data_IF_156127808065
#
_entry.id   IF_156127808065
#
_cell.length_a   1.000
_cell.length_b   1.000
_cell.length_c   1.000
_cell.angle_alpha   90.00
_cell.angle_beta   90.00
_cell.angle_gamma   90.00
#
_symmetry.space_group_name_H-M   'P 1'
#
loop_
_entity.id
_entity.type
_entity.pdbx_description
1 polymer ?
#
# COMPACT_ATOMS: atom_id res chain seq x y z
N UNK A 1 -3.02 15.06 -8.21
CA UNK A 1 -2.81 13.93 -8.57
C UNK A 1 -2.82 12.99 -7.81
N UNK A 2 -3.50 11.40 -7.97
CA UNK A 2 -3.88 10.33 -7.33
C UNK A 2 -2.41 9.96 -7.10
N UNK A 3 -2.41 8.97 -6.15
CA UNK A 3 -0.89 8.00 -6.02
C UNK A 3 -1.36 6.55 -6.77
N UNK A 4 -0.35 6.43 -7.41
CA UNK A 4 -0.02 5.04 -8.44
C UNK A 4 1.07 4.62 -8.54
N UNK A 5 0.34 2.90 -8.19
CA UNK A 5 1.73 2.03 -8.55
C UNK A 5 2.33 1.63 -9.92
N UNK A 6 3.16 2.08 -10.00
CA UNK A 6 4.16 1.51 -11.35
C UNK A 6 4.35 2.65 -11.83
N UNK A 7 3.75 3.95 -11.54
CA UNK A 7 3.87 5.11 -12.01
C UNK A 7 2.28 5.33 -13.45
N UNK A 8 1.69 4.30 -13.29
CA UNK A 8 0.50 4.02 -14.11
C UNK A 8 -0.81 3.47 -13.42
N UNK A 9 -1.16 2.42 -12.47
CA UNK A 9 -1.45 1.92 -12.30
C UNK A 9 -2.34 2.73 -11.15
N UNK A 10 -3.59 2.90 -11.24
CA UNK A 10 -4.15 3.74 -9.92
C UNK A 10 -4.08 2.41 -9.07
N UNK A 11 -4.46 3.14 -7.34
CA UNK A 11 -4.54 2.28 -6.52
C UNK A 11 -5.89 1.47 -6.04
N UNK A 12 -6.66 2.03 -6.64
CA UNK A 12 -8.35 2.00 -7.30
C UNK A 12 -8.52 1.23 -8.33
N UNK A 13 -8.96 0.39 -8.79
CA UNK A 13 -9.21 -0.19 -10.56
C UNK A 13 -10.38 -1.13 -10.34
N UNK A 14 -10.42 -1.66 -11.01
CA UNK A 14 -11.35 -3.10 -11.64
C UNK A 14 -10.67 -4.07 -11.52
N UNK A 15 -11.43 -5.45 -10.97
CA UNK A 15 -10.30 -6.65 -11.20
C UNK A 15 -10.09 -7.11 -12.89
N UNK A 16 -10.68 -6.71 -13.82
CA UNK A 16 -10.59 -7.02 -15.10
C UNK A 16 -9.14 -5.91 -15.40
N UNK A 17 -9.54 -4.75 -14.95
CA UNK A 17 -8.01 -4.10 -15.41
C UNK A 17 -6.93 -4.34 -14.92
N UNK A 18 -7.32 -4.74 -13.48
CA UNK A 18 -6.14 -5.22 -13.04
C UNK A 18 -4.84 -6.58 -13.39
N UNK A 19 -6.32 -7.34 -14.08
CA UNK A 19 -5.57 -8.75 -14.81
C UNK A 19 -4.90 -8.57 -15.66
N UNK A 20 -5.56 -7.08 -16.86
CA UNK A 20 -4.90 -7.00 -17.81
C UNK A 20 -3.81 -6.37 -17.77
N UNK A 21 -3.32 -5.42 -16.78
CA UNK A 21 -2.36 -5.11 -16.42
C UNK A 21 -1.19 -5.51 -15.47
N UNK A 22 -1.21 -6.01 -14.80
CA UNK A 22 -0.49 -7.06 -14.13
C UNK A 22 -0.51 -8.53 -14.05
N UNK A 23 -1.29 -8.88 -15.60
CA UNK A 23 -1.77 -10.29 -15.84
C UNK A 23 -2.13 -11.48 -14.23
N UNK A 24 -2.27 -12.60 -14.46
CA UNK A 24 -2.50 -13.79 -13.78
C UNK A 24 -2.10 -13.35 -12.02
N UNK A 25 -2.37 -13.07 -11.09
CA UNK A 25 -2.39 -13.16 -9.72
C UNK A 25 -1.17 -14.56 -9.10
N UNK A 26 0.11 -14.35 -8.66
CA UNK A 26 1.04 -15.48 -8.34
C UNK A 26 -0.22 -16.61 -7.36
N UNK A 27 -1.00 -15.76 -6.48
CA UNK A 27 -1.15 -16.71 -5.76
C UNK A 27 -3.43 -16.13 -4.96
N UNK A 28 -4.20 -16.44 -4.68
CA UNK A 28 -5.80 -15.73 -4.61
C UNK A 28 -5.91 -16.49 -3.57
N UNK A 29 -6.25 -15.93 -2.66
CA UNK A 29 -6.80 -16.23 -0.84
C UNK A 29 -7.84 -15.90 -0.77
N UNK A 30 -8.71 -17.06 -0.35
CA UNK A 30 -9.95 -16.13 0.10
C UNK A 30 -9.53 -15.58 1.23
N UNK A 31 -10.54 -14.14 1.65
CA UNK A 31 -10.31 -13.35 2.60
C UNK A 31 -11.08 -14.18 3.29
N UNK A 32 -10.63 -14.30 5.01
CA UNK A 32 -11.81 -14.78 6.24
C UNK A 32 -11.76 -13.70 7.02
N UNK A 33 -12.83 -13.31 7.41
CA UNK A 33 -12.75 -12.10 8.68
C UNK A 33 -11.90 -12.00 10.01
N UNK A 34 -10.67 -12.21 9.91
CA UNK A 34 -9.69 -12.45 11.36
C UNK A 34 -8.61 -11.58 11.56
N UNK A 35 -9.04 -10.55 10.22
CA UNK A 35 -8.39 -8.95 10.40
C UNK A 35 -10.17 -7.59 10.28
N UNK A 36 -9.80 -6.91 10.67
CA UNK A 36 -11.05 -5.77 10.52
C UNK A 36 -10.84 -5.41 8.96
N UNK A 37 -11.97 -4.85 8.66
CA UNK A 37 -12.53 -4.22 7.32
C UNK A 37 -12.43 -3.49 7.75
N UNK A 38 -12.36 -2.23 6.23
CA UNK A 38 -13.02 -0.46 6.59
C UNK A 38 -14.44 -1.03 6.51
N UNK A 39 -15.09 -0.19 6.48
CA UNK A 39 -16.71 -0.28 6.76
C UNK A 39 -16.88 -0.55 4.85
N UNK A 40 -16.59 0.01 3.89
CA UNK A 40 -16.77 0.09 2.92
C UNK A 40 -16.58 -1.47 2.01
N UNK A 41 -15.16 -1.97 2.92
CA UNK A 41 -14.93 -3.37 2.63
C UNK A 41 -15.87 -4.74 3.45
N UNK A 42 -16.68 -4.02 4.34
CA UNK A 42 -17.13 -4.76 5.08
C UNK A 42 -18.64 -5.17 4.48
N UNK A 43 -18.97 -3.92 4.01
CA UNK A 43 -20.32 -3.66 3.29
C UNK A 43 -19.64 -4.39 1.88
N UNK A 44 -19.19 -4.63 1.32
CA UNK A 44 -18.48 -5.06 0.00
C UNK A 44 -17.98 -7.13 0.42
N UNK A 45 -18.62 -6.84 1.14
CA UNK A 45 -17.92 -8.51 1.55
C UNK A 45 -16.65 -8.96 0.94
N UNK A 46 -15.43 -8.53 1.14
CA UNK A 46 -14.17 -8.73 1.06
C UNK A 46 -14.00 -10.15 0.45
N UNK A 47 -13.92 -10.93 -0.74
CA UNK A 47 -14.01 -12.29 -1.23
C UNK A 47 -12.82 -12.87 -1.12
N UNK A 48 -11.85 -11.84 -1.85
CA UNK A 48 -10.15 -12.30 -2.12
C UNK A 48 -9.34 -11.42 -1.87
N UNK A 49 -8.04 -12.21 -1.71
CA UNK A 49 -6.46 -11.51 -1.77
C UNK A 49 -5.95 -11.75 -2.95
N UNK A 50 -5.57 -11.13 -3.94
CA UNK A 50 -4.99 -10.94 -5.03
C UNK A 50 -3.39 -10.83 -4.98
N UNK A 51 -2.16 -11.88 -5.04
CA UNK A 51 -1.17 -11.86 -4.93
C UNK A 51 -0.09 -11.49 -5.68
N UNK A 52 1.05 -10.50 -5.88
CA UNK A 52 1.41 -10.15 -6.90
C UNK A 52 3.09 -10.75 -6.49
N UNK A 53 3.52 -11.20 -6.11
CA UNK A 53 4.68 -11.88 -4.79
C UNK A 53 4.14 -11.48 -3.68
N UNK A 54 4.89 -10.59 -2.82
CA UNK A 54 4.31 -10.39 -1.75
C UNK A 54 3.34 -8.78 -1.59
N UNK A 55 3.38 -8.17 -2.98
CA UNK A 55 2.19 -7.27 -2.92
C UNK A 55 0.71 -7.45 -3.51
N UNK A 56 0.04 -7.06 -2.37
CA UNK A 56 -1.62 -7.65 -2.62
C UNK A 56 -2.84 -6.49 -2.83
N UNK A 57 -3.95 -7.05 -3.57
CA UNK A 57 -4.70 -6.29 -3.49
C UNK A 57 -5.92 -7.11 -2.91
N UNK A 58 -6.85 -6.03 -2.21
CA UNK A 58 -8.20 -6.71 -1.99
C UNK A 58 -9.21 -6.91 -3.34
N UNK A 59 -9.90 -7.91 -3.23
CA UNK A 59 -10.97 -8.21 -4.79
C UNK A 59 -12.11 -8.63 -3.61
N UNK A 60 -13.16 -7.45 -4.71
CA UNK A 60 -14.42 -7.41 -3.98
C UNK A 60 -15.14 -7.60 -5.40
N UNK A 61 -16.76 -7.76 -5.58
CA UNK A 61 -17.65 -7.92 -6.95
C UNK A 61 -16.48 -7.99 -7.89
N UNK A 62 -16.51 -6.67 -8.75
CA UNK A 62 -15.32 -6.20 -10.01
C UNK A 62 -14.71 -5.34 -9.81
N UNK A 63 -14.16 -5.04 -8.72
CA UNK A 63 -13.28 -3.84 -7.62
C UNK A 63 -11.78 -4.18 -7.21
N UNK A 64 -10.88 -3.70 -7.19
CA UNK A 64 -9.70 -4.22 -7.00
C UNK A 64 -9.24 -2.85 -6.03
N UNK A 65 -8.63 -2.95 -4.72
CA UNK A 65 -7.90 -2.37 -3.72
C UNK A 65 -6.49 -2.29 -3.66
N UNK A 66 -5.75 -1.70 -4.09
CA UNK A 66 -4.14 -1.88 -3.56
C UNK A 66 -4.28 -1.88 -2.12
N UNK A 67 -3.72 -2.98 -1.23
CA UNK A 67 -3.72 -2.72 0.15
C UNK A 67 -1.89 -2.79 0.77
N UNK A 68 -1.20 -3.36 -0.30
CA UNK A 68 0.46 -3.79 0.38
C UNK A 68 0.99 -3.67 -0.98
N UNK A 69 2.08 -2.98 -0.61
CA UNK A 69 3.38 -3.29 -1.69
C UNK A 69 4.42 -3.67 -0.91
N UNK A 70 4.99 -4.57 -1.56
CA UNK A 70 6.78 -4.96 -0.76
C UNK A 70 7.71 -4.90 -2.23
N UNK A 71 7.93 -3.95 -1.42
CA UNK A 71 9.54 -3.13 -2.22
C UNK A 71 10.34 -3.82 -2.78
N UNK A 72 10.89 -4.71 -1.34
CA UNK A 72 11.98 -5.59 -1.41
C UNK A 72 12.78 -6.19 -2.74
N UNK A 73 11.83 -6.74 -3.49
CA UNK A 73 12.33 -7.37 -5.09
C UNK A 73 12.32 -6.48 -6.46
N UNK A 74 12.38 -4.85 -5.87
CA UNK A 74 12.06 -3.84 -6.88
C UNK A 74 11.23 -3.63 -8.19
N UNK A 75 10.61 -4.75 -7.93
CA UNK A 75 9.31 -5.58 -8.90
C UNK A 75 8.21 -3.76 -8.94
N UNK A 76 7.58 -3.81 -7.65
CA UNK A 76 7.33 -2.35 -7.89
C UNK A 76 7.32 -0.67 -7.41
N UNK A 77 7.06 0.08 -7.99
CA UNK A 77 7.08 1.28 -7.35
C UNK A 77 5.85 1.83 -7.20
N UNK A 78 5.71 3.21 -6.45
CA UNK A 78 4.55 3.76 -6.00
C UNK A 78 4.59 5.15 -5.89
N UNK A 79 4.08 5.72 -6.91
CA UNK A 79 3.67 8.00 -7.07
C UNK A 79 3.26 7.76 -6.16
N UNK A 80 3.43 9.15 -5.34
CA UNK A 80 2.41 9.76 -4.55
C UNK A 80 2.81 10.90 -5.41
N UNK A 81 1.67 12.38 -4.53
CA UNK A 81 2.27 13.17 -5.20
C UNK A 81 3.76 14.47 -5.13
N UNK A 82 4.16 13.71 -3.85
CA UNK A 82 5.98 13.90 -3.43
C UNK A 82 6.70 13.17 -3.39
N UNK A 83 6.63 12.05 -4.29
CA UNK A 83 7.83 11.14 -4.16
C UNK A 83 7.80 9.90 -5.04
N UNK A 84 8.08 9.47 -5.28
CA UNK A 84 8.41 7.60 -6.15
C UNK A 84 9.25 7.03 -5.37
N UNK A 85 8.12 6.36 -4.33
CA UNK A 85 8.80 5.64 -3.42
C UNK A 85 8.99 4.02 -4.56
N UNK A 86 10.56 3.86 -4.05
CA UNK A 86 11.11 2.20 -4.29
C UNK A 86 11.77 1.55 -3.73
N UNK A 87 12.33 0.52 -3.88
CA UNK A 87 13.38 0.14 -2.81
C UNK A 87 14.51 0.71 -2.46
N UNK A 88 15.24 1.83 -3.44
CA UNK A 88 16.24 2.52 -3.17
C UNK A 88 15.65 3.63 -2.04
N UNK A 89 14.26 3.72 -1.88
CA UNK A 89 13.91 5.32 -1.40
C UNK A 89 14.36 5.19 0.64
N UNK A 90 15.23 6.05 0.80
CA UNK A 90 15.35 6.02 2.52
C UNK A 90 15.21 7.07 3.01
N UNK A 91 14.99 6.84 4.27
CA UNK A 91 14.42 8.06 5.13
C UNK A 91 14.83 9.11 4.89
N UNK A 92 15.75 9.71 4.33
CA UNK A 92 16.61 11.54 4.55
C UNK A 92 15.36 11.50 2.68
N UNK A 93 15.47 10.89 1.92
CA UNK A 93 14.05 10.73 0.96
C UNK A 93 12.78 11.72 1.24
N UNK A 94 12.51 10.44 2.70
CA UNK A 94 11.16 10.61 3.14
C UNK A 94 11.12 12.15 4.30
N UNK A 95 12.15 12.89 4.62
CA UNK A 95 12.44 13.36 5.07
C UNK A 95 12.32 14.71 4.23
N UNK A 96 12.77 14.87 2.96
CA UNK A 96 12.71 16.15 2.32
C UNK A 96 11.11 16.13 2.10
N UNK A 97 10.40 14.85 1.60
CA UNK A 97 8.71 14.85 1.10
C UNK A 97 8.07 14.94 2.42
N UNK A 98 8.20 14.53 3.40
CA UNK A 98 7.34 14.54 4.30
C UNK A 98 8.19 15.08 5.96
N UNK A 99 8.77 16.13 6.15
CA UNK A 99 9.55 16.24 7.04
C UNK A 99 8.45 15.84 8.26
N UNK A 100 7.18 16.42 8.32
CA UNK A 100 6.31 15.96 9.85
C UNK A 100 6.34 14.97 10.11
N UNK A 101 5.97 14.09 9.25
CA UNK A 101 6.07 12.64 9.16
C UNK A 101 6.82 11.06 9.93
N UNK A 102 8.12 11.83 9.13
CA UNK A 102 9.49 11.21 9.76
C UNK A 102 9.91 11.65 11.15
N UNK A 103 9.78 13.11 11.77
CA UNK A 103 9.77 13.34 12.75
C UNK A 103 8.75 12.36 13.52
N UNK A 104 7.82 12.49 13.27
CA UNK A 104 6.70 11.65 14.10
C UNK A 104 6.69 10.20 13.59
N UNK A 105 8.31 9.63 13.26
CA UNK A 105 8.25 8.14 13.35
C UNK A 105 8.70 7.43 13.92
N UNK A 106 8.02 6.22 14.25
CA UNK A 106 8.21 4.91 15.60
C UNK A 106 9.31 3.77 14.95
N UNK A 107 9.73 3.72 16.12
CA UNK A 107 10.37 2.55 16.01
C UNK A 107 9.34 1.03 15.97
N UNK A 108 9.49 -0.11 15.52
CA UNK A 108 8.92 -0.57 15.04
C UNK A 108 9.64 -2.69 14.21
N UNK A 109 9.99 -3.75 15.29
CA UNK A 109 10.32 -4.53 14.94
C UNK A 109 12.07 -4.03 14.11
N UNK A 110 12.85 -3.26 14.90
CA UNK A 110 14.28 -3.26 14.44
C UNK A 110 14.30 -2.05 13.55
N UNK A 111 13.31 -1.80 13.06
CA UNK A 111 12.93 -0.96 12.08
C UNK A 111 12.59 0.64 12.65
N UNK A 112 11.94 1.46 11.59
CA UNK A 112 11.06 2.54 11.43
C UNK A 112 9.69 2.28 10.59
N UNK A 113 8.57 2.90 11.14
CA UNK A 113 7.46 2.92 10.94
C UNK A 113 7.07 4.30 10.65
N UNK A 114 6.45 5.13 9.56
CA UNK A 114 6.11 6.50 8.67
C UNK A 114 5.24 6.50 8.89
N UNK A 115 4.02 7.31 8.79
CA UNK A 115 2.63 7.41 8.71
C UNK A 115 2.56 8.61 8.41
N UNK A 116 2.01 8.37 6.92
CA UNK A 116 1.97 9.38 6.04
C UNK A 116 -0.27 9.74 5.94
N UNK A 117 -0.48 10.80 6.18
CA UNK A 117 -2.18 11.05 5.79
C UNK A 117 -1.92 11.63 4.67
N UNK A 118 -3.01 10.29 4.16
CA UNK A 118 -3.23 10.98 2.42
C UNK A 118 -4.38 12.37 2.44
N UNK A 119 -4.74 12.69 3.11
CA UNK A 119 -5.83 13.79 3.58
C UNK A 119 -6.20 14.43 5.04
N UNK A 120 -6.78 15.53 4.79
CA UNK A 120 -6.94 15.90 6.34
C UNK A 120 -7.84 15.45 7.26
N UNK A 121 -8.96 14.82 6.46
CA UNK A 121 -9.82 14.44 7.40
C UNK A 121 -10.30 13.01 6.91
N UNK A 122 -9.59 12.10 6.25
CA UNK A 122 -9.71 10.74 6.46
C UNK A 122 -8.80 10.05 7.83
N UNK A 123 -9.28 9.01 8.07
CA UNK A 123 -9.10 8.27 9.09
C UNK A 123 -8.23 7.02 8.48
N UNK A 124 -7.96 6.75 7.01
CA UNK A 124 -6.84 6.06 6.86
C UNK A 124 -5.77 6.78 6.77
N UNK A 125 -5.09 5.81 6.67
CA UNK A 125 -3.21 5.84 6.82
C UNK A 125 -2.24 5.17 5.87
N UNK A 126 -1.24 5.94 5.43
CA UNK A 126 -0.12 5.40 4.40
C UNK A 126 1.11 5.09 5.25
N UNK A 127 1.10 3.63 5.51
CA UNK A 127 2.19 3.14 6.41
C UNK A 127 3.38 2.79 5.82
N UNK A 128 4.57 3.43 5.70
CA UNK A 128 5.59 3.30 5.14
C UNK A 128 6.58 2.46 6.08
N UNK A 129 7.04 1.56 5.91
CA UNK A 129 7.93 0.69 6.85
C UNK A 129 9.04 0.55 6.29
N UNK A 130 10.11 1.17 7.47
CA UNK A 130 11.92 1.17 6.73
C UNK A 130 12.78 -0.35 7.45
N UNK A 131 13.30 -0.61 6.92
CA UNK A 131 14.13 -2.11 7.33
C UNK A 131 15.72 -1.22 7.22
N UNK A 132 16.58 -1.82 8.24
CA UNK A 132 17.55 -1.05 7.71
C UNK A 132 17.95 0.72 6.77
N UNK A 133 17.32 1.67 7.21
CA UNK A 133 17.20 2.78 6.59
C UNK A 133 16.79 3.28 5.28
N UNK A 134 16.00 1.88 4.28
CA UNK A 134 15.24 1.73 3.51
C UNK A 134 14.05 1.29 3.29
N UNK A 135 13.30 1.28 2.54
CA UNK A 135 11.80 1.12 2.64
C UNK A 135 11.88 -0.08 1.63
N UNK A 136 11.07 -1.16 2.55
CA UNK A 136 10.20 -2.32 2.21
C UNK A 136 9.18 -2.47 1.95
N UNK A 137 8.33 -1.88 2.52
CA UNK A 137 6.84 -2.08 2.13
C UNK A 137 6.16 -0.72 2.44
N UNK A 138 5.58 -0.64 2.20
CA UNK A 138 4.08 0.07 2.14
C UNK A 138 2.53 -0.41 2.21
N UNK A 139 1.52 0.17 3.70
CA UNK A 139 0.45 -0.56 3.75
C UNK A 139 -0.71 0.41 4.26
N UNK A 140 -1.68 0.22 3.68
CA UNK A 140 -3.11 1.00 3.44
C UNK A 140 -3.58 0.16 4.67
N UNK A 141 -3.80 1.09 5.76
CA UNK A 141 -4.35 0.93 7.48
C UNK A 141 -5.42 2.12 7.35
N UNK A 142 -6.42 1.38 8.14
CA UNK A 142 -7.52 2.50 8.61
C UNK A 142 -7.62 2.14 9.65
N UNK A 143 -7.76 3.24 10.84
CA UNK A 143 -8.12 3.11 12.57
C UNK A 143 -9.47 2.35 12.52
N UNK A 144 -9.73 1.00 12.92
CA UNK A 144 -11.24 0.33 13.59
C UNK A 144 -11.82 0.98 15.01
#
# INVERSE_FOLDING_TARGET
MTAKLNDTIPSYLTKQQLLTVLGKPSNVKNFSTECALTEEQEKAKVQQLYFYGKTKFFVYDNKAELTFIDFRSGKFTYRTPKIRLTKATTLQDLQKAYPNSVRAAMKENGGKLVRLKPCKICDGHCLLYLENGRLVQLEWWEDC
#
